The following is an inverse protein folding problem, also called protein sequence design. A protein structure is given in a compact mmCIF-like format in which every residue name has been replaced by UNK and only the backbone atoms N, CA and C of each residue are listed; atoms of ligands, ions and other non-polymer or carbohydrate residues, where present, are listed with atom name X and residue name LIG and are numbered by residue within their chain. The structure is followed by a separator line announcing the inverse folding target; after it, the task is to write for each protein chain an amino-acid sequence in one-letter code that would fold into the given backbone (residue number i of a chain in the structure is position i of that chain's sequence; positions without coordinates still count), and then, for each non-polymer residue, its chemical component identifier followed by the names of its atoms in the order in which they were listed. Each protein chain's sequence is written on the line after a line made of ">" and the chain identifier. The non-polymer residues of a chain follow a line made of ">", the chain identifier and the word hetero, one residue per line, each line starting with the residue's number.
data_IF_308889445007
#
_entry.id   IF_308889445007
#
_cell.length_a   1.000
_cell.length_b   1.000
_cell.length_c   1.000
_cell.angle_alpha   90.00
_cell.angle_beta   90.00
_cell.angle_gamma   90.00
#
_symmetry.space_group_name_H-M   'P 1'
#
loop_
_entity.id
_entity.type
_entity.pdbx_description
1 polymer ?
#
# COMPACT_ATOMS: atom_id res chain seq x y z
N UNK A 1 36.87 -16.59 -3.20
CA UNK A 1 35.02 -17.04 -3.87
C UNK A 1 34.17 -15.57 -3.33
N UNK A 2 33.94 -14.64 -4.19
CA UNK A 2 33.07 -13.53 -4.69
C UNK A 2 32.00 -13.63 -4.16
N UNK A 3 31.14 -13.73 -3.78
CA UNK A 3 29.24 -13.39 -3.45
C UNK A 3 28.91 -12.42 -3.53
N UNK A 4 28.62 -12.04 -4.89
CA UNK A 4 27.73 -11.09 -5.61
C UNK A 4 26.22 -11.33 -4.89
N UNK A 5 25.39 -10.98 -4.15
CA UNK A 5 24.92 -9.17 -4.58
C UNK A 5 23.51 -9.26 -4.70
N UNK A 6 23.20 -8.68 -3.69
CA UNK A 6 21.24 -7.90 -3.70
C UNK A 6 21.21 -6.82 -3.04
N UNK A 7 21.92 -5.54 -3.59
CA UNK A 7 22.00 -4.13 -3.28
C UNK A 7 20.27 -4.03 -3.52
N UNK A 8 19.56 -4.42 -2.42
CA UNK A 8 18.05 -4.35 -2.63
C UNK A 8 18.13 -2.69 -1.88
N UNK A 9 17.35 -1.89 -3.19
CA UNK A 9 17.19 -0.34 -2.87
C UNK A 9 16.67 0.31 -2.32
N UNK A 10 15.93 -0.29 -0.70
CA UNK A 10 15.69 0.20 0.51
C UNK A 10 16.38 1.13 1.08
N UNK A 11 17.62 1.00 1.05
CA UNK A 11 18.45 1.54 1.83
C UNK A 11 18.86 3.30 2.10
N UNK A 12 18.38 3.94 1.20
CA UNK A 12 18.70 5.09 0.59
C UNK A 12 18.28 6.16 1.69
N UNK A 13 17.00 5.96 1.71
CA UNK A 13 16.44 7.14 2.65
C UNK A 13 16.01 6.69 4.31
N UNK A 14 16.06 5.50 4.67
CA UNK A 14 16.30 4.92 6.08
C UNK A 14 17.69 5.45 6.61
N UNK A 15 18.60 4.73 5.18
CA UNK A 15 19.93 5.88 5.95
C UNK A 15 20.50 6.99 6.16
N UNK A 16 19.81 7.99 5.16
CA UNK A 16 19.54 9.46 4.96
C UNK A 16 18.98 9.68 6.28
N UNK A 17 17.70 9.21 7.03
CA UNK A 17 17.07 9.50 8.20
C UNK A 17 18.14 9.51 9.12
N UNK A 18 18.49 8.01 9.49
CA UNK A 18 19.07 7.50 10.64
C UNK A 18 20.67 8.66 10.61
N UNK A 19 21.93 8.45 9.62
CA UNK A 19 22.98 9.10 9.68
C UNK A 19 22.49 10.65 9.47
N UNK A 20 21.78 11.16 9.56
CA UNK A 20 21.38 12.87 9.74
C UNK A 20 20.45 13.21 11.07
N UNK A 21 20.82 13.29 12.27
CA UNK A 21 19.89 13.59 13.63
C UNK A 21 19.23 14.77 13.40
N UNK A 22 19.32 15.46 12.73
CA UNK A 22 18.68 16.74 12.96
C UNK A 22 17.59 16.94 12.48
N UNK A 23 17.23 15.50 11.31
CA UNK A 23 16.06 15.20 10.44
C UNK A 23 15.17 14.34 11.80
N UNK A 24 15.30 13.92 12.55
CA UNK A 24 14.86 13.34 13.97
C UNK A 24 13.77 14.40 14.21
N UNK A 25 14.45 15.56 14.66
CA UNK A 25 13.93 17.07 15.19
C UNK A 25 12.42 17.59 14.16
N UNK A 26 12.81 17.36 13.25
CA UNK A 26 11.32 17.89 12.68
C UNK A 26 10.12 17.19 12.51
N UNK A 27 9.18 17.41 12.83
CA UNK A 27 7.64 16.84 12.65
C UNK A 27 8.00 15.94 11.74
N UNK A 28 7.55 14.94 12.48
CA UNK A 28 7.19 13.55 11.67
C UNK A 28 5.59 13.52 11.45
N UNK A 29 5.11 13.04 10.10
CA UNK A 29 3.67 12.86 9.52
C UNK A 29 3.68 11.35 9.42
N UNK A 30 2.67 10.64 9.51
CA UNK A 30 2.46 9.38 8.92
C UNK A 30 0.84 9.53 8.86
N UNK A 31 0.62 8.47 8.01
CA UNK A 31 -0.82 8.33 7.42
C UNK A 31 -1.26 7.53 8.60
N UNK A 32 -2.26 7.16 9.05
CA UNK A 32 -3.02 5.84 9.51
C UNK A 32 -3.02 4.65 8.67
N UNK A 33 -2.89 3.71 8.96
CA UNK A 33 -2.80 2.59 7.91
C UNK A 33 -4.71 2.10 7.35
N UNK A 34 -4.63 1.93 6.13
CA UNK A 34 -5.89 1.49 5.95
C UNK A 34 -6.54 0.69 6.14
N UNK A 35 -7.98 0.38 6.34
CA UNK A 35 -8.80 -0.45 7.20
C UNK A 35 -8.55 -1.59 6.12
N UNK A 36 -8.63 -1.12 4.62
CA UNK A 36 -8.68 -2.49 4.16
C UNK A 36 -7.74 -2.50 2.79
N UNK A 37 -7.49 -3.26 2.00
CA UNK A 37 -6.83 -3.14 0.78
C UNK A 37 -7.08 -2.05 0.17
N UNK A 38 -5.99 -1.38 -0.65
CA UNK A 38 -5.72 -0.57 -1.50
C UNK A 38 -7.05 -1.13 -2.87
N UNK A 39 -7.35 0.12 -3.56
CA UNK A 39 -8.17 -0.21 -4.53
C UNK A 39 -7.03 -0.86 -6.09
N UNK A 40 -5.40 -0.92 -5.76
CA UNK A 40 -4.72 -1.29 -6.88
C UNK A 40 -3.99 -2.22 -6.27
N UNK A 41 -4.77 -3.15 -5.29
CA UNK A 41 -4.00 -4.43 -4.90
C UNK A 41 -4.41 -5.89 -4.88
N UNK A 42 -5.23 -5.80 -6.02
CA UNK A 42 -5.52 -6.92 -7.24
C UNK A 42 -3.99 -6.61 -8.48
N UNK A 43 -3.83 -5.91 -8.60
CA UNK A 43 -2.53 -5.91 -9.47
C UNK A 43 -1.59 -5.83 -9.09
N UNK A 44 -1.10 -5.05 -8.27
CA UNK A 44 -0.13 -4.99 -7.06
C UNK A 44 -0.15 -5.56 -5.81
N UNK A 45 1.35 -6.34 -5.73
CA UNK A 45 1.00 -7.38 -4.30
C UNK A 45 1.52 -5.47 -3.40
N UNK A 46 0.49 -5.52 -2.06
CA UNK A 46 0.79 -4.58 -1.13
C UNK A 46 2.27 -5.02 -0.39
N UNK A 47 3.42 -4.19 -0.22
CA UNK A 47 4.46 -4.58 1.10
C UNK A 47 4.16 -5.27 2.05
N UNK A 48 2.93 -4.74 2.45
CA UNK A 48 2.45 -4.82 4.32
C UNK A 48 1.05 -4.58 4.63
N UNK A 49 0.06 -4.90 5.21
CA UNK A 49 -1.09 -5.21 4.93
C UNK A 49 -1.43 -3.34 5.63
N UNK A 50 -2.28 -2.72 5.07
CA UNK A 50 -2.83 -1.61 4.89
C UNK A 50 -2.01 -0.75 4.33
N UNK A 51 -1.32 -1.15 3.67
CA UNK A 51 -0.17 -0.16 2.72
C UNK A 51 -1.53 0.28 1.45
N UNK A 52 -1.61 1.64 1.00
CA UNK A 52 -2.17 2.32 0.34
C UNK A 52 -1.21 2.00 -1.17
N UNK A 53 -2.06 2.46 -1.98
CA UNK A 53 -1.43 3.04 -3.16
C UNK A 53 -0.81 4.69 -3.21
N UNK A 54 -0.32 5.14 -4.27
CA UNK A 54 0.59 6.42 -4.02
C UNK A 54 -1.00 7.79 -4.20
N UNK A 55 -1.56 7.13 -4.96
CA UNK A 55 -3.40 8.60 -5.30
C UNK A 55 -3.68 7.94 -4.19
N UNK A 56 -4.21 7.16 -3.19
CA UNK A 56 -5.12 6.80 -2.10
C UNK A 56 -3.96 7.34 -0.73
N UNK A 57 -2.73 7.48 -0.76
CA UNK A 57 -2.02 8.17 0.29
C UNK A 57 -1.94 9.90 0.07
N UNK A 58 -2.07 10.12 -1.33
CA UNK A 58 -1.95 11.15 -1.58
C UNK A 58 -3.25 12.02 -1.27
N UNK A 59 -4.79 11.54 -1.47
CA UNK A 59 -6.26 12.01 -0.98
C UNK A 59 -6.35 11.48 0.49
N UNK A 60 -6.00 10.85 1.55
CA UNK A 60 -5.50 10.71 2.67
C UNK A 60 -5.03 11.86 2.91
N UNK A 61 -3.74 12.03 2.58
CA UNK A 61 -2.66 13.34 2.98
C UNK A 61 -3.58 14.51 2.68
N UNK A 62 -4.23 14.16 1.91
CA UNK A 62 -4.67 16.25 2.05
C UNK A 62 -6.29 16.42 2.54
N UNK A 63 -6.61 15.13 2.90
CA UNK A 63 -8.37 15.23 3.45
C UNK A 63 -7.76 15.16 5.45
N UNK A 64 -7.01 14.84 5.30
CA UNK A 64 -5.83 15.17 7.11
C UNK A 64 -5.23 16.66 7.14
N UNK A 65 -4.98 16.69 6.16
CA UNK A 65 -3.97 18.17 6.43
C UNK A 65 -4.45 19.34 5.72
N UNK A 66 -5.51 19.29 4.63
CA UNK A 66 -6.53 20.67 3.74
C UNK A 66 -7.72 19.63 4.12
N UNK A 67 -8.05 20.06 5.40
CA UNK A 67 -10.29 19.37 5.06
C UNK A 67 -10.76 20.10 4.11
N UNK A 68 -10.53 21.45 3.52
CA UNK A 68 -11.35 21.85 3.41
C UNK A 68 -11.38 22.10 1.58
N UNK A 69 -10.54 21.73 1.15
CA UNK A 69 -10.05 20.45 -0.40
C UNK A 69 -10.89 20.14 -0.89
N UNK A 70 -11.96 20.75 -1.77
CA UNK A 70 -13.02 20.07 -2.21
C UNK A 70 -12.72 18.68 -3.40
N UNK A 71 -13.74 18.24 -3.81
CA UNK A 71 -13.17 17.24 -4.94
C UNK A 71 -12.59 15.93 -5.01
N UNK A 72 -11.44 15.63 -3.69
CA UNK A 72 -10.62 14.67 -3.74
C UNK A 72 -11.04 13.37 -3.77
N UNK A 73 -12.48 13.30 -3.12
CA UNK A 73 -13.37 11.88 -3.55
C UNK A 73 -13.15 11.56 -5.43
N UNK A 74 -13.48 12.72 -6.16
CA UNK A 74 -13.64 12.42 -7.67
C UNK A 74 -12.82 11.97 -8.06
N UNK A 75 -11.22 11.97 -7.36
CA UNK A 75 -9.52 11.76 -7.94
C UNK A 75 -10.01 9.81 -7.91
N UNK A 76 -10.17 9.45 -6.43
CA UNK A 76 -11.11 8.13 -6.47
C UNK A 76 -11.44 7.58 -7.13
N UNK A 77 -12.66 8.36 -7.72
CA UNK A 77 -13.58 7.67 -8.74
C UNK A 77 -13.56 7.48 -10.14
N UNK A 78 -12.38 8.83 -10.49
CA UNK A 78 -11.67 8.26 -11.77
C UNK A 78 -10.44 7.24 -11.78
N UNK A 79 -9.73 6.93 -10.24
CA UNK A 79 -9.24 5.77 -10.51
C UNK A 79 -9.78 4.57 -10.07
N UNK A 80 -10.99 4.33 -9.77
CA UNK A 80 -11.77 3.17 -9.73
C UNK A 80 -12.47 2.94 -11.29
N UNK A 81 -12.85 3.86 -12.23
CA UNK A 81 -13.18 3.86 -13.20
C UNK A 81 -11.74 2.93 -14.07
N UNK A 82 -10.65 3.75 -13.71
CA UNK A 82 -9.44 2.81 -14.46
C UNK A 82 -9.18 2.12 -13.95
N UNK A 83 -9.21 1.49 -12.60
CA UNK A 83 -9.47 -0.24 -12.40
C UNK A 83 -10.06 -1.03 -12.72
N UNK A 84 -11.70 -0.50 -13.32
CA UNK A 84 -12.79 -1.21 -14.17
C UNK A 84 -12.14 -1.53 -15.51
N UNK A 85 -11.75 -0.41 -16.31
CA UNK A 85 -11.26 -0.53 -17.22
C UNK A 85 -10.22 -1.74 -17.86
N UNK A 86 -9.21 -1.70 -16.64
CA UNK A 86 -7.62 -2.19 -16.23
C UNK A 86 -8.45 -4.12 -15.92
N UNK A 87 -9.66 -3.86 -15.17
CA UNK A 87 -9.91 -5.12 -15.19
C UNK A 87 -10.23 -6.07 -16.10
N UNK A 88 -11.42 -5.10 -17.12
CA UNK A 88 -11.69 -5.64 -18.58
C UNK A 88 -10.43 -5.91 -19.84
N UNK A 89 -9.60 -5.17 -19.65
CA UNK A 89 -8.30 -5.25 -20.93
C UNK A 89 -7.21 -6.09 -20.43
N UNK A 90 -7.15 -6.42 -18.91
CA UNK A 90 -6.55 -7.67 -18.22
C UNK A 90 -7.11 -9.25 -18.37
N UNK A 91 -8.74 -9.14 -18.57
CA UNK A 91 -9.40 -10.42 -18.47
C UNK A 91 -9.10 -11.28 -18.10
N UNK A 92 -8.86 -12.29 -18.17
CA UNK A 92 -8.14 -14.29 -17.89
C UNK A 92 -7.54 -13.52 -16.53
N UNK A 93 -6.12 -12.92 -16.57
CA UNK A 93 -5.02 -12.76 -16.41
C UNK A 93 -5.51 -11.83 -15.00
N UNK A 94 -6.28 -10.90 -14.92
CA UNK A 94 -7.21 -10.42 -13.70
C UNK A 94 -7.57 -11.20 -12.53
N UNK A 95 -8.68 -12.24 -13.37
CA UNK A 95 -9.31 -13.01 -12.44
C UNK A 95 -8.35 -14.26 -11.97
N UNK A 96 -7.14 -14.63 -12.30
CA UNK A 96 -6.12 -15.32 -11.64
C UNK A 96 -5.51 -14.56 -10.86
N UNK A 97 -5.17 -13.38 -10.84
CA UNK A 97 -4.96 -12.42 -9.57
C UNK A 97 -6.00 -12.26 -8.44
N UNK A 98 -6.85 -12.08 -8.72
CA UNK A 98 -7.70 -11.78 -7.87
C UNK A 98 -8.22 -13.27 -7.11
N UNK A 99 -8.13 -14.58 -7.79
CA UNK A 99 -8.20 -15.82 -6.83
C UNK A 99 -7.11 -15.77 -5.80
N UNK A 100 -5.85 -15.40 -6.54
CA UNK A 100 -4.81 -15.72 -5.43
C UNK A 100 -4.68 -14.70 -4.35
N UNK A 101 -5.32 -13.92 -4.74
CA UNK A 101 -5.30 -12.96 -3.80
C UNK A 101 -6.50 -13.16 -2.93
N UNK A 102 -7.22 -13.61 -2.80
CA UNK A 102 -8.59 -14.55 -1.94
C UNK A 102 -8.03 -15.46 -1.81
N UNK A 103 -7.07 -16.38 -2.13
CA UNK A 103 -6.56 -17.44 -1.24
C UNK A 103 -5.73 -16.79 -0.31
N UNK A 104 -4.83 -16.25 -0.88
CA UNK A 104 -3.92 -15.40 0.44
C UNK A 104 -4.76 -14.99 1.32
N UNK A 105 -5.66 -14.53 1.02
CA UNK A 105 -6.54 -14.21 2.39
C UNK A 105 -6.87 -14.72 3.42
N UNK A 106 -7.68 -15.94 2.90
CA UNK A 106 -7.98 -16.78 3.57
C UNK A 106 -6.81 -17.98 4.76
N UNK A 107 -5.97 -17.58 4.00
CA UNK A 107 -4.76 -18.19 4.91
C UNK A 107 -4.66 -17.68 5.85
N UNK A 108 -4.64 -15.93 5.66
CA UNK A 108 -4.04 -15.09 6.70
C UNK A 108 -5.31 -15.34 8.27
N UNK A 109 -6.16 -15.35 7.56
CA UNK A 109 -8.00 -15.51 8.82
C UNK A 109 -7.12 -16.65 9.86
N UNK A 110 -6.78 -17.71 9.19
CA UNK A 110 -6.75 -19.16 10.23
C UNK A 110 -5.61 -18.81 11.04
N UNK A 111 -4.84 -18.01 10.38
CA UNK A 111 -4.02 -17.98 11.65
C UNK A 111 -3.42 -17.03 12.52
N UNK A 112 -4.83 -15.64 12.63
CA UNK A 112 -5.09 -14.62 13.52
C UNK A 112 -5.68 -15.40 14.30
N UNK A 113 -6.54 -16.43 14.44
CA UNK A 113 -7.58 -16.97 15.02
C UNK A 113 -6.73 -18.57 15.94
N UNK A 114 -5.64 -18.76 15.83
CA UNK A 114 -4.89 -19.20 16.85
C UNK A 114 -4.05 -18.97 17.46
N UNK A 115 -3.43 -17.65 17.47
CA UNK A 115 -2.59 -16.70 18.16
C UNK A 115 -3.14 -15.99 19.79
N UNK A 116 -4.47 -16.45 20.28
CA UNK A 116 -4.73 -15.65 21.17
C UNK A 116 -5.14 -16.78 22.40
N UNK A 117 -3.97 -17.78 23.14
CA UNK A 117 -3.88 -18.54 24.16
C UNK A 117 -2.62 -18.57 24.75
N UNK A 118 -2.09 -17.49 25.35
CA UNK A 118 -1.40 -17.36 26.71
C UNK A 118 -1.30 -16.30 27.67
#
# INVERSE_FOLDING_TARGET
>A
MATMGTKHVEKDAKRLFYVNPWLHNLPHHRLPPSKGSSRYGIIRKEPKPGCMSTIESIVMALEILEPETEGLDKLLDVFDYMMEDQKVCMGERYTRLEEKVRLGRSQKSDLATNGSSN
#
